data_IF_618334860482
#
_entry.id   IF_618334860482
#
_cell.length_a   1.000
_cell.length_b   1.000
_cell.length_c   1.000
_cell.angle_alpha   90.00
_cell.angle_beta   90.00
_cell.angle_gamma   90.00
#
_symmetry.space_group_name_H-M   'P 1'
#
loop_
_entity.id
_entity.type
_entity.pdbx_description
1 polymer ?
#
# COMPACT_ATOMS: atom_id res chain seq x y z
N UNK A 1 -58.81 -25.16 -18.15
CA UNK A 1 -57.60 -23.93 -18.13
C UNK A 1 -58.14 -24.01 -16.83
N UNK A 2 -57.38 -24.08 -15.63
CA UNK A 2 -55.94 -23.58 -15.62
C UNK A 2 -55.15 -24.63 -15.04
N UNK A 3 -53.93 -24.63 -14.63
CA UNK A 3 -52.78 -25.29 -14.52
C UNK A 3 -52.55 -24.92 -13.35
N UNK A 4 -52.05 -25.24 -11.75
CA UNK A 4 -51.04 -24.85 -10.86
C UNK A 4 -49.92 -25.55 -10.44
N UNK A 5 -49.52 -26.49 -11.63
CA UNK A 5 -48.33 -26.98 -11.37
C UNK A 5 -46.95 -26.84 -10.94
N UNK A 6 -46.83 -25.32 -11.52
CA UNK A 6 -45.71 -24.37 -10.80
C UNK A 6 -45.44 -24.14 -9.81
N UNK A 7 -46.25 -23.83 -8.58
CA UNK A 7 -45.82 -23.19 -7.51
C UNK A 7 -45.80 -24.63 -6.40
N UNK A 8 -46.28 -25.63 -6.54
CA UNK A 8 -46.28 -27.06 -5.61
C UNK A 8 -44.91 -27.07 -5.85
N UNK A 9 -43.96 -27.56 -7.30
CA UNK A 9 -42.37 -28.24 -6.80
C UNK A 9 -41.33 -27.45 -6.80
N UNK A 10 -41.18 -25.67 -6.41
CA UNK A 10 -40.48 -25.14 -5.77
C UNK A 10 -40.85 -24.94 -4.07
N UNK A 11 -42.01 -25.03 -3.47
CA UNK A 11 -42.77 -25.47 -1.98
C UNK A 11 -41.85 -26.38 -1.48
N UNK A 12 -42.31 -27.48 -2.31
CA UNK A 12 -41.48 -29.21 -1.62
C UNK A 12 -40.21 -28.91 -2.37
N UNK A 13 -39.62 -28.24 -3.46
CA UNK A 13 -38.63 -28.38 -3.24
C UNK A 13 -37.76 -27.64 -1.49
N UNK A 14 -37.80 -26.32 -1.50
CA UNK A 14 -37.57 -25.82 -0.40
C UNK A 14 -37.84 -26.54 0.90
N UNK A 15 -39.02 -27.14 0.77
CA UNK A 15 -39.52 -28.00 1.90
C UNK A 15 -38.08 -29.02 2.33
N UNK A 16 -37.90 -30.02 0.93
CA UNK A 16 -36.84 -30.90 1.23
C UNK A 16 -35.47 -30.32 1.64
N UNK A 17 -35.41 -29.31 0.97
CA UNK A 17 -33.58 -28.27 1.31
C UNK A 17 -33.90 -27.76 2.90
N UNK A 18 -34.86 -27.23 3.19
CA UNK A 18 -34.97 -26.74 4.70
C UNK A 18 -35.01 -28.19 5.54
N UNK A 19 -35.55 -29.32 5.08
CA UNK A 19 -35.44 -30.27 6.34
C UNK A 19 -34.18 -31.28 5.97
N UNK A 20 -33.53 -31.17 4.66
CA UNK A 20 -32.02 -31.44 4.71
C UNK A 20 -31.02 -30.87 5.54
N UNK A 21 -31.33 -29.44 5.60
CA UNK A 21 -30.36 -28.32 6.29
C UNK A 21 -30.59 -28.67 7.69
N UNK A 22 -31.84 -28.57 8.27
CA UNK A 22 -32.42 -28.76 9.85
C UNK A 22 -31.90 -30.31 10.44
N UNK A 23 -31.62 -31.35 9.71
CA UNK A 23 -31.15 -32.52 9.93
C UNK A 23 -29.44 -32.85 10.33
N UNK A 24 -28.89 -31.57 9.09
CA UNK A 24 -27.55 -31.53 9.14
C UNK A 24 -26.91 -30.64 10.48
N UNK A 25 -27.55 -29.48 11.24
CA UNK A 25 -27.86 -28.74 12.10
C UNK A 25 -28.16 -29.36 13.21
N UNK A 26 -29.41 -30.11 13.53
CA UNK A 26 -29.76 -30.75 14.73
C UNK A 26 -28.21 -31.50 14.38
N UNK A 27 -28.10 -32.77 13.59
CA UNK A 27 -26.91 -33.41 14.42
C UNK A 27 -25.54 -32.27 14.49
N UNK A 28 -25.10 -31.25 13.68
CA UNK A 28 -23.97 -30.80 14.36
C UNK A 28 -24.19 -30.71 15.67
N UNK A 29 -25.45 -29.89 15.97
CA UNK A 29 -25.94 -29.28 17.56
C UNK A 29 -25.81 -30.41 18.64
N UNK A 30 -25.62 -31.60 18.25
CA UNK A 30 -25.63 -32.85 19.09
C UNK A 30 -24.47 -33.08 19.35
N UNK A 31 -23.40 -32.90 18.36
CA UNK A 31 -21.69 -33.31 18.23
C UNK A 31 -21.36 -32.24 19.18
N UNK A 32 -21.89 -31.04 19.17
CA UNK A 32 -21.50 -29.50 19.54
C UNK A 32 -21.79 -29.52 21.45
N UNK A 33 -23.15 -30.46 21.96
CA UNK A 33 -23.82 -30.49 23.46
C UNK A 33 -23.00 -30.92 23.89
N UNK A 34 -22.28 -32.14 23.00
CA UNK A 34 -21.73 -33.74 23.83
C UNK A 34 -20.27 -33.18 24.31
N UNK A 35 -19.77 -31.85 23.31
CA UNK A 35 -18.03 -31.77 23.84
C UNK A 35 -18.17 -30.04 23.63
N UNK A 36 -18.91 -29.39 24.54
CA UNK A 36 -18.89 -27.32 24.35
C UNK A 36 -17.33 -27.28 24.73
N UNK A 37 -16.19 -27.64 25.42
CA UNK A 37 -15.25 -27.39 25.71
C UNK A 37 -13.95 -27.12 24.46
N UNK A 38 -14.26 -28.15 23.53
CA UNK A 38 -13.71 -27.98 22.23
C UNK A 38 -14.46 -27.13 21.23
N UNK A 39 -15.43 -27.07 21.50
CA UNK A 39 -15.99 -26.01 20.07
C UNK A 39 -15.45 -24.67 20.54
N UNK A 40 -15.24 -24.28 21.90
CA UNK A 40 -14.85 -22.99 22.24
C UNK A 40 -13.22 -23.15 22.24
N UNK A 41 -12.62 -23.92 22.41
CA UNK A 41 -11.04 -23.84 22.93
C UNK A 41 -10.43 -23.86 21.42
N UNK A 42 -11.09 -24.97 20.26
CA UNK A 42 -10.60 -24.81 19.02
C UNK A 42 -10.93 -23.34 18.41
N UNK A 43 -11.60 -22.42 18.50
CA UNK A 43 -11.60 -20.98 17.41
C UNK A 43 -10.66 -20.11 18.26
N UNK A 44 -10.37 -20.44 19.27
CA UNK A 44 -9.72 -19.02 20.31
C UNK A 44 -8.14 -19.59 19.91
N UNK A 45 -7.70 -20.74 19.59
CA UNK A 45 -6.34 -20.64 19.36
C UNK A 45 -6.35 -20.63 17.73
N UNK A 46 -6.95 -20.88 16.82
CA UNK A 46 -7.14 -20.56 15.86
C UNK A 46 -6.68 -19.05 15.27
N UNK A 47 -7.84 -18.46 16.35
CA UNK A 47 -7.39 -17.12 15.85
C UNK A 47 -6.26 -16.39 16.82
N UNK A 48 -5.84 -16.78 17.79
CA UNK A 48 -4.73 -16.63 18.42
C UNK A 48 -3.61 -17.37 17.40
N UNK A 49 -3.81 -18.05 16.75
CA UNK A 49 -2.13 -18.79 15.87
C UNK A 49 -2.19 -17.84 14.24
N UNK A 50 -3.64 -17.41 13.43
CA UNK A 50 -3.84 -16.52 12.92
C UNK A 50 -3.30 -14.84 13.31
N UNK A 51 -3.62 -14.44 14.09
CA UNK A 51 -3.31 -13.59 14.70
C UNK A 51 -1.86 -13.03 14.73
N UNK A 52 -0.92 -13.79 15.21
CA UNK A 52 0.46 -14.14 14.64
C UNK A 52 0.82 -13.29 13.47
N UNK A 53 0.49 -13.78 12.74
CA UNK A 53 0.49 -13.68 10.89
C UNK A 53 0.63 -12.06 10.91
N UNK A 54 -0.29 -11.11 11.75
CA UNK A 54 -0.45 -9.68 11.25
C UNK A 54 0.86 -9.55 11.85
N UNK A 55 1.47 -9.76 13.02
CA UNK A 55 2.54 -9.31 13.15
C UNK A 55 4.00 -9.03 12.49
N UNK A 56 3.96 -10.25 11.47
CA UNK A 56 4.92 -10.30 10.52
C UNK A 56 4.97 -9.99 8.89
N UNK A 57 4.05 -8.65 9.18
CA UNK A 57 3.60 -7.74 7.94
C UNK A 57 4.60 -6.64 7.60
N UNK A 58 4.87 -6.48 6.72
CA UNK A 58 6.11 -5.29 6.44
C UNK A 58 4.52 -4.36 5.63
N UNK A 59 4.69 -3.19 6.50
CA UNK A 59 4.08 -2.41 5.50
C UNK A 59 4.85 -1.65 4.12
N UNK A 60 3.99 -1.84 3.27
CA UNK A 60 4.54 -1.14 1.67
C UNK A 60 4.31 0.15 1.93
N UNK A 61 4.93 1.31 1.69
CA UNK A 61 4.95 2.77 2.17
C UNK A 61 5.00 3.29 0.30
N UNK A 62 5.17 2.51 -0.19
CA UNK A 62 5.78 3.17 -2.05
C UNK A 62 4.96 3.48 -2.75
N UNK A 63 4.45 5.25 -2.94
CA UNK A 63 3.05 5.48 -2.86
C UNK A 63 3.21 5.03 -4.79
N UNK A 64 4.00 4.81 -5.55
CA UNK A 64 4.15 4.44 -6.74
C UNK A 64 3.16 2.86 -6.73
N UNK A 65 3.82 2.04 -5.53
CA UNK A 65 3.26 0.34 -5.70
C UNK A 65 1.27 0.95 -5.15
N UNK A 66 1.26 1.71 -4.22
CA UNK A 66 -0.07 1.79 -3.80
C UNK A 66 -1.12 2.15 -5.41
N UNK A 67 -0.37 3.52 -5.96
CA UNK A 67 -1.53 4.12 -6.71
C UNK A 67 -1.54 3.43 -8.17
N UNK A 68 -0.50 2.35 -8.35
CA UNK A 68 -0.25 2.56 -9.78
C UNK A 68 -0.78 0.61 -9.85
N UNK A 69 -1.48 0.35 -11.15
CA UNK A 69 -1.66 -1.41 -11.03
C UNK A 69 -0.87 -2.01 -11.43
N UNK A 70 -0.38 -2.91 -10.95
CA UNK A 70 1.15 -3.91 -11.06
C UNK A 70 1.03 -3.90 -12.65
N UNK A 71 -0.12 -3.86 -13.62
CA UNK A 71 0.23 -4.37 -15.01
C UNK A 71 0.30 -2.93 -16.02
N UNK A 72 -0.13 -2.00 -15.34
CA UNK A 72 -0.12 -0.22 -15.69
C UNK A 72 1.19 -0.56 -17.19
N UNK A 73 0.36 0.60 -18.47
CA UNK A 73 1.75 0.99 -18.93
C UNK A 73 3.10 1.67 -18.45
N UNK A 74 2.26 2.51 -17.70
CA UNK A 74 3.41 3.75 -17.11
C UNK A 74 4.34 2.79 -16.22
N UNK A 75 4.38 1.47 -15.56
CA UNK A 75 5.02 0.50 -14.57
C UNK A 75 6.22 -0.08 -15.91
N UNK A 76 5.20 -0.78 -17.05
CA UNK A 76 6.23 -1.02 -17.82
C UNK A 76 7.45 0.17 -18.85
N UNK A 77 6.81 1.17 -18.82
CA UNK A 77 7.76 2.40 -19.43
C UNK A 77 8.43 2.52 -18.53
N UNK A 78 8.20 2.89 -17.28
CA UNK A 78 9.15 2.91 -15.80
C UNK A 78 9.95 1.68 -16.00
N UNK A 79 10.04 0.88 -16.01
CA UNK A 79 10.92 -0.72 -15.99
C UNK A 79 12.05 -0.25 -17.07
N UNK A 80 11.39 -0.26 -18.53
CA UNK A 80 12.31 0.26 -19.37
C UNK A 80 13.16 1.22 -19.73
N UNK A 81 12.66 2.76 -18.54
CA UNK A 81 13.81 3.79 -18.64
C UNK A 81 14.65 3.39 -17.60
N UNK A 82 14.22 2.48 -16.40
CA UNK A 82 15.66 1.61 -14.94
C UNK A 82 15.98 1.18 -15.86
N UNK A 83 16.17 0.47 -16.96
CA UNK A 83 16.63 -1.06 -17.33
C UNK A 83 17.94 0.08 -18.56
N UNK A 84 17.34 0.67 -18.73
CA UNK A 84 18.20 1.86 -19.79
C UNK A 84 18.38 2.88 -19.57
N UNK A 85 18.57 3.92 -18.65
CA UNK A 85 19.50 4.53 -17.58
C UNK A 85 19.27 4.34 -16.18
N UNK A 86 20.02 3.38 -15.91
CA UNK A 86 20.44 3.01 -14.35
C UNK A 86 21.21 4.37 -13.59
N UNK A 87 20.33 4.35 -12.68
CA UNK A 87 20.50 5.60 -11.54
C UNK A 87 22.28 5.56 -11.26
N UNK A 88 23.06 5.35 -12.02
CA UNK A 88 24.44 5.07 -11.38
C UNK A 88 25.30 6.39 -11.37
N UNK A 89 26.65 6.21 -10.38
CA UNK A 89 27.67 7.59 -10.54
C UNK A 89 28.44 7.51 -12.13
N UNK A 90 28.35 8.53 -12.77
CA UNK A 90 29.10 8.68 -13.93
C UNK A 90 27.96 8.50 -15.33
N UNK A 91 26.95 8.13 -15.16
CA UNK A 91 25.70 7.78 -16.03
C UNK A 91 24.84 8.89 -16.70
N UNK A 92 24.61 9.04 -18.06
CA UNK A 92 23.87 10.13 -18.19
C UNK A 92 22.58 9.96 -17.63
N UNK A 93 21.85 10.75 -16.68
CA UNK A 93 20.77 11.30 -16.20
C UNK A 93 19.54 12.01 -17.40
N UNK A 94 18.98 11.52 -17.65
CA UNK A 94 17.84 12.54 -18.59
C UNK A 94 17.35 13.91 -18.09
N UNK A 95 17.54 15.18 -18.19
CA UNK A 95 17.20 16.38 -18.35
C UNK A 95 15.85 16.41 -18.01
N UNK A 96 15.19 15.46 -18.13
CA UNK A 96 13.80 15.72 -18.04
C UNK A 96 13.35 14.34 -16.62
N UNK A 97 12.93 15.04 -15.71
CA UNK A 97 12.74 13.57 -14.91
C UNK A 97 11.56 13.42 -14.70
N UNK A 98 11.58 11.69 -15.28
CA UNK A 98 10.28 11.07 -15.78
C UNK A 98 10.30 10.11 -13.99
N UNK A 99 11.60 9.82 -13.07
CA UNK A 99 11.22 9.57 -12.07
C UNK A 99 11.75 10.49 -11.07
N UNK A 100 10.63 10.65 -9.95
CA UNK A 100 10.86 11.52 -9.07
C UNK A 100 11.25 10.45 -7.74
N UNK A 101 12.60 9.75 -8.00
CA UNK A 101 12.89 9.05 -6.89
C UNK A 101 13.78 9.63 -6.16
N UNK A 102 14.04 9.64 -5.09
CA UNK A 102 15.11 10.32 -3.81
C UNK A 102 14.87 11.84 -3.84
N UNK A 103 14.70 12.53 -4.38
CA UNK A 103 14.99 13.56 -4.54
C UNK A 103 14.29 14.71 -3.10
N UNK A 104 14.70 15.23 -2.63
CA UNK A 104 14.40 16.25 -1.36
C UNK A 104 14.24 17.62 -2.05
N UNK A 105 13.15 18.06 -2.18
CA UNK A 105 12.56 19.28 -2.90
C UNK A 105 12.15 20.33 -1.81
N UNK A 106 12.86 21.71 -1.50
CA UNK A 106 12.74 22.60 -0.05
C UNK A 106 12.23 23.94 -0.56
N UNK A 107 10.91 24.36 -0.93
CA UNK A 107 10.12 25.14 -1.24
C UNK A 107 10.71 26.25 -0.32
N UNK A 108 11.02 27.90 -0.29
CA UNK A 108 11.81 28.75 0.24
C UNK A 108 10.42 29.77 -0.53
N UNK A 109 9.56 30.68 1.07
CA UNK A 109 8.45 31.60 0.39
C UNK A 109 9.17 32.86 1.66
N UNK A 110 8.84 33.90 0.97
CA UNK A 110 9.00 35.18 1.63
C UNK A 110 8.05 35.25 2.32
N UNK A 111 8.17 35.44 4.17
CA UNK A 111 7.11 35.88 5.00
C UNK A 111 6.45 37.15 4.48
N UNK A 112 6.82 37.93 3.96
CA UNK A 112 5.91 39.57 3.57
C UNK A 112 4.79 39.07 2.63
N UNK A 113 5.29 37.81 1.30
CA UNK A 113 4.17 37.09 0.53
C UNK A 113 4.93 38.35 -0.97
N UNK A 114 6.31 38.67 -0.70
CA UNK A 114 7.34 39.56 -1.76
C UNK A 114 7.87 38.74 -2.54
N UNK A 115 8.54 39.21 -3.28
CA UNK A 115 9.32 38.88 -4.00
C UNK A 115 10.80 38.38 -3.59
N UNK A 116 10.93 36.92 -3.72
CA UNK A 116 11.82 35.99 -3.24
C UNK A 116 13.17 36.04 -3.76
N UNK A 117 12.95 37.14 -4.80
CA UNK A 117 14.56 37.30 -5.09
C UNK A 117 15.47 38.92 -5.27
N UNK A 118 14.63 39.34 -3.91
CA UNK A 118 15.79 40.49 -3.36
C UNK A 118 16.55 39.78 -2.67
N UNK A 119 18.03 40.76 -2.24
CA UNK A 119 19.16 40.39 -2.28
C UNK A 119 19.35 39.76 -0.68
N UNK A 120 18.71 40.12 0.19
CA UNK A 120 18.56 39.45 1.65
C UNK A 120 18.27 38.53 1.68
N UNK A 121 16.61 38.39 1.09
CA UNK A 121 16.47 36.86 0.91
C UNK A 121 17.48 35.61 0.20
N UNK A 122 17.95 35.90 -1.14
CA UNK A 122 18.72 35.28 -1.68
C UNK A 122 19.91 35.03 -1.00
N UNK A 123 20.79 35.73 -0.23
CA UNK A 123 21.61 35.60 0.33
C UNK A 123 21.64 34.49 1.96
N UNK A 124 20.22 34.60 2.65
CA UNK A 124 19.23 33.43 3.22
C UNK A 124 19.45 32.49 2.29
N UNK A 125 18.74 32.05 1.44
CA UNK A 125 18.73 30.92 0.59
C UNK A 125 20.17 30.63 -0.21
N UNK A 126 21.25 30.83 0.13
CA UNK A 126 22.33 30.99 -0.23
C UNK A 126 23.13 29.86 0.69
N UNK A 127 23.06 30.28 2.18
CA UNK A 127 23.24 30.14 3.27
C UNK A 127 22.48 28.71 3.61
N UNK A 128 21.15 28.21 3.18
CA UNK A 128 20.61 27.37 3.45
C UNK A 128 21.16 26.43 2.40
N UNK A 129 20.91 26.18 1.17
CA UNK A 129 21.72 25.70 0.07
C UNK A 129 23.33 25.34 0.74
N UNK A 130 24.19 25.44 1.28
CA UNK A 130 25.38 25.41 1.48
C UNK A 130 25.33 24.62 2.71
N UNK A 131 24.25 24.90 4.01
CA UNK A 131 24.24 23.97 5.60
C UNK A 131 24.19 22.52 4.72
N UNK A 132 22.65 22.86 3.72
CA UNK A 132 21.80 21.07 3.48
C UNK A 132 22.77 20.66 2.48
N UNK A 133 23.56 20.90 1.61
CA UNK A 133 24.74 20.37 0.93
C UNK A 133 25.59 19.48 2.05
N UNK A 134 26.52 20.51 2.71
CA UNK A 134 27.78 20.00 3.67
C UNK A 134 27.61 19.48 5.14
N UNK A 135 26.00 19.65 5.84
CA UNK A 135 26.00 19.01 6.94
C UNK A 135 24.92 18.10 7.07
N UNK A 136 23.71 18.13 5.88
CA UNK A 136 22.69 17.23 6.36
C UNK A 136 23.12 16.09 5.54
N UNK A 137 24.12 14.56 6.18
CA UNK A 137 24.08 13.78 5.63
C UNK A 137 22.83 12.35 6.19
N UNK A 138 22.21 11.91 5.19
CA UNK A 138 21.29 11.04 5.23
C UNK A 138 21.67 9.60 5.65
N UNK A 139 21.64 9.26 6.44
CA UNK A 139 21.98 7.90 6.71
C UNK A 139 20.85 6.85 6.55
N UNK A 140 21.28 5.96 5.38
CA UNK A 140 20.43 5.31 4.98
C UNK A 140 21.04 3.18 5.01
N UNK A 141 19.71 2.67 5.71
CA UNK A 141 20.74 1.22 6.12
C UNK A 141 20.36 0.03 4.44
N UNK A 142 20.57 1.22 3.55
CA UNK A 142 20.93 0.49 1.75
C UNK A 142 21.97 1.14 1.50
N UNK A 143 22.19 0.35 0.59
CA UNK A 143 23.96 0.45 -0.02
C UNK A 143 23.64 1.76 -0.95
N UNK A 144 23.01 2.82 -1.36
CA UNK A 144 22.62 3.83 -2.17
C UNK A 144 22.28 5.02 -1.80
N UNK A 145 23.60 5.84 -1.14
CA UNK A 145 23.45 6.67 -0.42
C UNK A 145 23.44 8.40 -1.05
N UNK A 146 22.78 7.97 -2.57
CA UNK A 146 22.78 9.44 -3.03
C UNK A 146 21.43 9.72 -3.05
N UNK A 147 21.48 11.80 -2.96
CA UNK A 147 20.10 11.91 -2.06
C UNK A 147 20.17 13.99 -3.58
N UNK A 148 19.34 13.45 -4.02
CA UNK A 148 19.69 15.19 -5.09
C UNK A 148 18.47 15.99 -3.88
N UNK A 149 19.22 16.81 -3.14
CA UNK A 149 18.03 18.25 -2.98
C UNK A 149 18.69 19.55 -4.12
N UNK A 150 17.32 19.73 -3.70
CA UNK A 150 17.16 21.31 -4.93
C UNK A 150 15.94 21.75 -3.98
N UNK A 151 16.62 23.47 -4.32
CA UNK A 151 16.25 24.37 -3.34
C UNK A 151 15.56 25.09 -4.66
N UNK A 152 14.13 24.77 -4.49
CA UNK A 152 13.22 25.54 -5.37
C UNK A 152 12.62 27.15 -4.74
N UNK A 153 12.88 27.95 -5.80
CA UNK A 153 12.38 29.69 -5.54
C UNK A 153 11.39 29.62 -6.15
#
# INVERSE_FOLDING_TARGET
>A
MLCPALGSQRLLHFDLIHNAMSRTFCAYAKVVCKQPWLFIIVPIVTTVLFSVGILLRWPITDAFYLYTPMKARSAYEKAVFQQTWPVKDGYYIPGREVENLRQCQIIVTATDDGSVLRPDITDAILHLNKYIINDIQVRTVSIYNYYMCKVLL
#
